data_IF_486771072472
#
_entry.id   IF_486771072472
#
_cell.length_a   1.000
_cell.length_b   1.000
_cell.length_c   1.000
_cell.angle_alpha   90.00
_cell.angle_beta   90.00
_cell.angle_gamma   90.00
#
_symmetry.space_group_name_H-M   'P 1'
#
loop_
_entity.id
_entity.type
_entity.pdbx_description
1 polymer ?
#
# COMPACT_ATOMS: atom_id res chain seq x y z
N UNK A 1 -6.35 -10.52 20.37
CA UNK A 1 -5.41 -10.07 19.23
C UNK A 1 -6.41 -10.37 17.90
N UNK A 2 -6.43 -8.96 17.07
CA UNK A 2 -6.64 -9.24 15.69
C UNK A 2 -5.75 -10.18 14.86
N UNK A 3 -6.27 -10.98 14.15
CA UNK A 3 -5.45 -11.98 12.78
C UNK A 3 -5.42 -11.09 11.37
N UNK A 4 -4.44 -11.23 11.06
CA UNK A 4 -4.79 -11.03 9.39
C UNK A 4 -5.48 -11.59 8.73
N UNK A 5 -6.28 -11.16 7.82
CA UNK A 5 -7.39 -11.65 6.75
C UNK A 5 -6.43 -12.56 5.71
N UNK A 6 -7.30 -13.66 5.71
CA UNK A 6 -6.45 -14.51 4.20
C UNK A 6 -5.68 -13.38 3.34
N UNK A 7 -6.60 -12.91 2.59
CA UNK A 7 -6.11 -11.59 1.66
C UNK A 7 -4.85 -10.78 2.16
N UNK A 8 -4.72 -10.53 3.13
CA UNK A 8 -3.67 -9.92 3.74
C UNK A 8 -2.58 -10.89 3.92
N UNK A 9 -2.87 -12.13 4.11
CA UNK A 9 -1.60 -13.29 4.29
C UNK A 9 -1.03 -13.35 2.93
N UNK A 10 -1.60 -13.47 1.83
CA UNK A 10 -1.43 -13.66 0.70
C UNK A 10 -0.55 -12.39 0.47
N UNK A 11 -0.82 -11.22 0.64
CA UNK A 11 -0.33 -9.85 0.35
C UNK A 11 0.95 -9.76 0.43
N UNK A 12 0.84 -9.91 2.32
CA UNK A 12 2.69 -10.07 2.69
C UNK A 12 3.24 -11.15 1.94
N UNK A 13 2.90 -12.48 1.89
CA UNK A 13 3.88 -13.62 0.86
C UNK A 13 3.90 -12.75 -0.30
N UNK A 14 3.29 -11.98 -0.84
CA UNK A 14 3.59 -11.42 -2.50
C UNK A 14 4.61 -10.43 -2.02
N UNK A 15 4.85 -9.59 -1.08
CA UNK A 15 5.37 -8.63 -1.11
C UNK A 15 6.97 -9.50 -0.66
N UNK A 16 7.12 -10.29 0.15
CA UNK A 16 8.47 -11.01 0.13
C UNK A 16 9.25 -11.71 -1.01
N UNK A 17 8.00 -12.18 -2.02
CA UNK A 17 8.30 -12.89 -3.33
C UNK A 17 8.80 -11.95 -4.43
N UNK A 18 8.46 -10.69 -4.37
CA UNK A 18 8.83 -9.94 -5.00
C UNK A 18 10.04 -9.43 -4.52
N UNK A 19 10.81 -9.07 -3.70
CA UNK A 19 11.95 -8.74 -3.47
C UNK A 19 13.00 -9.86 -3.61
N UNK A 20 12.44 -11.01 -3.34
CA UNK A 20 13.28 -12.32 -3.30
C UNK A 20 13.41 -12.64 -4.55
N UNK A 21 12.53 -12.59 -5.38
CA UNK A 21 12.85 -13.05 -7.10
C UNK A 21 13.83 -11.99 -7.76
N UNK A 22 14.38 -10.61 -7.17
CA UNK A 22 14.63 -9.61 -7.58
C UNK A 22 16.57 -10.02 -7.03
N UNK A 23 16.49 -10.65 -5.84
CA UNK A 23 17.47 -10.79 -4.51
C UNK A 23 18.06 -9.82 -4.05
N UNK A 24 16.74 -9.26 -3.38
CA UNK A 24 16.98 -8.14 -2.50
C UNK A 24 17.16 -8.71 -1.21
N UNK A 25 18.10 -8.17 -0.59
CA UNK A 25 18.12 -8.36 0.54
C UNK A 25 16.92 -8.16 1.67
N UNK A 26 16.41 -6.93 1.30
CA UNK A 26 15.10 -6.16 2.38
C UNK A 26 13.81 -6.47 1.47
N UNK A 27 12.69 -6.63 1.95
CA UNK A 27 11.36 -6.22 1.43
C UNK A 27 10.91 -5.03 2.14
N UNK A 28 10.78 -3.82 1.33
CA UNK A 28 10.61 -2.39 1.18
C UNK A 28 9.22 -2.11 1.36
N UNK A 29 8.83 -0.92 2.03
CA UNK A 29 7.61 -0.34 2.03
C UNK A 29 7.09 -0.18 -0.20
N UNK A 30 7.92 -0.24 -0.80
CA UNK A 30 7.68 0.03 -2.37
C UNK A 30 7.29 -1.49 -2.74
N UNK A 31 8.13 -2.47 -2.26
CA UNK A 31 7.26 -4.29 -2.32
C UNK A 31 6.02 -4.15 -1.53
N UNK A 32 5.80 -4.14 -0.72
CA UNK A 32 4.38 -3.87 -0.11
C UNK A 32 3.54 -3.29 -0.95
N UNK A 33 3.69 -1.70 -1.20
CA UNK A 33 3.10 -0.93 -2.06
C UNK A 33 2.15 -2.06 -3.50
N UNK A 34 3.30 -2.61 -3.94
CA UNK A 34 3.18 -3.47 -5.18
C UNK A 34 2.29 -4.28 -5.00
N UNK A 35 2.40 -5.21 -3.95
CA UNK A 35 1.76 -6.22 -3.33
C UNK A 35 0.26 -5.66 -2.67
N UNK A 36 0.05 -4.35 -2.74
CA UNK A 36 -1.33 -3.97 -2.10
C UNK A 36 -2.44 -3.74 -3.53
N UNK A 37 -1.43 -3.80 -4.82
CA UNK A 37 -2.43 -3.12 -5.90
C UNK A 37 -3.07 -4.43 -6.04
N UNK A 38 -2.87 -5.65 -5.75
CA UNK A 38 -3.62 -7.19 -6.23
C UNK A 38 -4.16 -7.14 -5.00
N UNK A 39 -4.27 -6.90 -4.06
CA UNK A 39 -4.98 -7.20 -2.83
C UNK A 39 -6.65 -6.53 -3.25
N UNK A 40 -7.34 -7.13 -3.07
CA UNK A 40 -8.86 -7.09 -3.27
C UNK A 40 -9.72 -5.89 -2.08
N UNK A 41 -9.06 -5.70 -0.90
CA UNK A 41 -9.39 -4.67 -0.01
C UNK A 41 -8.63 -3.67 -0.24
N UNK A 42 -7.64 -3.20 -0.25
CA UNK A 42 -6.65 -2.16 -0.67
C UNK A 42 -6.94 -1.64 -2.32
N UNK A 43 -7.24 -2.56 -3.17
CA UNK A 43 -7.39 -2.23 -4.87
C UNK A 43 -8.74 -1.13 -4.29
N UNK A 44 -9.58 -1.80 -3.56
CA UNK A 44 -10.68 -0.97 -3.40
C UNK A 44 -10.91 0.50 -2.94
N UNK A 45 -10.31 0.62 -1.78
CA UNK A 45 -9.65 1.76 -1.68
C UNK A 45 -8.99 2.91 -2.15
N UNK A 46 -7.88 2.50 -3.50
CA UNK A 46 -7.29 2.78 -4.19
C UNK A 46 -8.09 3.57 -5.03
N UNK A 47 -9.30 2.46 -5.59
CA UNK A 47 -10.10 2.88 -6.64
C UNK A 47 -10.83 3.62 -6.16
N UNK A 48 -11.74 3.80 -4.94
CA UNK A 48 -12.24 4.91 -4.51
C UNK A 48 -11.68 6.39 -4.32
N UNK A 49 -10.48 6.29 -4.31
CA UNK A 49 -9.63 7.45 -4.47
C UNK A 49 -9.02 8.00 -5.36
N UNK A 50 -9.87 7.34 -6.78
CA UNK A 50 -9.34 7.96 -7.84
C UNK A 50 -8.23 7.04 -8.45
N UNK A 51 -7.26 6.30 -7.57
CA UNK A 51 -5.78 6.23 -8.29
C UNK A 51 -6.31 5.44 -9.52
N UNK A 52 -5.10 5.69 -10.60
CA UNK A 52 -4.89 4.82 -11.73
C UNK A 52 -3.81 3.68 -11.47
N UNK A 53 -4.90 2.23 -11.28
CA UNK A 53 -3.58 1.23 -10.52
C UNK A 53 -2.54 0.66 -11.40
N UNK A 54 -3.46 0.89 -12.77
CA UNK A 54 -1.72 -0.12 -13.57
C UNK A 54 -1.05 1.10 -13.90
N UNK A 55 -1.00 2.62 -13.67
CA UNK A 55 -0.32 3.34 -13.85
C UNK A 55 0.76 3.16 -12.48
N UNK A 56 0.23 3.53 -11.70
CA UNK A 56 0.73 3.21 -9.84
C UNK A 56 1.92 1.69 -9.98
N UNK A 57 1.26 0.79 -11.24
CA UNK A 57 1.80 -0.29 -10.84
C UNK A 57 3.25 0.14 -11.61
N UNK A 58 3.38 0.79 -12.82
CA UNK A 58 3.98 1.21 -13.62
C UNK A 58 5.33 1.71 -12.82
N UNK A 59 5.04 2.62 -12.14
CA UNK A 59 6.40 3.67 -11.81
C UNK A 59 6.62 2.81 -10.60
N UNK A 60 5.72 2.09 -9.77
CA UNK A 60 6.14 1.25 -8.79
C UNK A 60 7.42 -0.15 -9.14
N UNK A 61 7.12 -0.56 -9.75
CA UNK A 61 8.09 -1.20 -10.63
C UNK A 61 8.84 -0.58 -10.75
N UNK A 62 9.39 0.63 -11.67
CA UNK A 62 10.00 0.85 -11.98
C UNK A 62 10.96 1.32 -10.92
N UNK A 63 10.39 1.47 -10.11
CA UNK A 63 11.70 2.29 -9.13
C UNK A 63 12.24 0.89 -8.47
N UNK A 64 11.64 -0.06 -8.44
CA UNK A 64 12.45 -1.29 -7.52
C UNK A 64 12.92 -1.93 -8.14
N UNK A 65 13.07 -2.19 -9.47
CA UNK A 65 13.73 -2.57 -10.78
C UNK A 65 15.02 -1.80 -10.91
N UNK A 66 15.02 -0.13 -10.58
CA UNK A 66 15.81 0.66 -10.82
C UNK A 66 16.91 1.28 -9.62
N UNK A 67 16.17 1.30 -8.76
CA UNK A 67 16.19 2.51 -7.61
C UNK A 67 16.86 1.56 -6.51
N UNK A 68 16.50 0.22 -5.98
CA UNK A 68 17.15 -0.70 -5.77
C UNK A 68 18.57 -1.48 -5.79
N UNK A 69 19.26 -1.12 -6.32
CA UNK A 69 20.69 -2.20 -6.76
C UNK A 69 21.35 -2.48 -5.73
N UNK A 70 20.87 -0.88 -4.62
CA UNK A 70 21.92 -1.36 -3.08
C UNK A 70 21.58 -1.87 -2.75
N UNK A 71 20.56 -2.61 -2.61
CA UNK A 71 20.02 -4.00 -1.79
C UNK A 71 19.68 -4.94 -2.51
N UNK A 72 20.19 -5.51 -3.18
CA UNK A 72 20.36 -6.37 -4.18
C UNK A 72 21.47 -7.50 -3.90
N UNK A 73 21.06 -9.06 -3.45
CA UNK A 73 22.75 -9.44 -2.80
C UNK A 73 22.97 -10.41 -3.39
N UNK A 74 23.70 -11.60 -3.77
CA UNK A 74 24.28 -12.82 -4.22
C UNK A 74 23.84 -14.09 -3.29
N UNK A 75 23.60 -13.91 -1.82
CA UNK A 75 22.96 -15.14 -1.04
C UNK A 75 21.80 -15.36 -1.60
N UNK A 76 21.22 -16.48 -1.16
CA UNK A 76 19.83 -16.78 -1.29
C UNK A 76 18.96 -16.70 0.02
N UNK A 77 18.69 -15.96 0.99
CA UNK A 77 18.55 -15.63 1.85
C UNK A 77 17.18 -15.14 1.51
N UNK A 78 15.85 -15.18 2.49
CA UNK A 78 14.75 -14.99 1.97
C UNK A 78 15.11 -13.28 3.01
N UNK A 79 14.00 -12.35 1.68
CA UNK A 79 14.17 -10.51 2.05
C UNK A 79 13.61 -10.53 3.59
N UNK A 80 14.52 -9.59 4.20
CA UNK A 80 13.78 -9.30 5.48
C UNK A 80 13.16 -8.12 5.84
N UNK A 81 12.06 -8.15 6.14
CA UNK A 81 11.47 -6.64 5.97
C UNK A 81 11.96 -5.90 6.83
N UNK A 82 11.84 -4.27 6.24
CA UNK A 82 12.27 -3.20 6.71
C UNK A 82 11.90 -2.65 8.00
N UNK A 83 12.40 -2.07 8.87
CA UNK A 83 11.61 -1.30 10.02
C UNK A 83 10.27 -0.53 9.62
N UNK A 84 10.82 0.48 8.42
CA UNK A 84 9.17 1.15 7.86
C UNK A 84 8.23 -0.39 7.92
N UNK A 85 8.77 -1.16 7.09
CA UNK A 85 7.97 -1.96 6.44
C UNK A 85 7.07 -2.78 7.88
N UNK A 86 8.02 -3.22 8.98
CA UNK A 86 7.14 -3.94 10.11
C UNK A 86 6.87 -2.68 11.34
N UNK A 87 6.86 -1.26 10.95
CA UNK A 87 6.16 -0.37 11.55
C UNK A 87 4.35 0.00 11.09
N UNK A 88 4.57 -0.40 9.70
CA UNK A 88 2.87 -0.49 9.51
C UNK A 88 2.56 -0.84 9.81
N UNK A 89 2.94 -2.42 9.45
CA UNK A 89 1.81 -3.82 10.05
C UNK A 89 1.84 -3.41 11.16
N UNK A 90 2.63 -3.19 12.06
CA UNK A 90 2.32 -3.30 13.97
C UNK A 90 1.59 -2.05 13.48
N UNK A 91 1.17 -0.66 12.94
CA UNK A 91 0.30 0.34 13.63
C UNK A 91 -0.67 0.11 12.81
N UNK A 92 -0.75 -0.84 11.89
CA UNK A 92 -2.32 -1.44 11.49
C UNK A 92 -3.01 -2.40 12.04
N UNK A 93 -2.39 -3.38 13.03
CA UNK A 93 -2.53 -4.09 14.24
C UNK A 93 -3.16 -2.89 15.07
N UNK A 94 -2.32 -2.45 15.86
CA UNK A 94 -2.50 -1.34 16.45
C UNK A 94 -4.23 -0.84 16.19
N UNK A 95 -4.41 -0.24 15.24
CA UNK A 95 -5.57 0.22 14.60
C UNK A 95 -6.97 -0.37 14.68
N UNK A 96 -6.12 -1.42 14.31
CA UNK A 96 -7.68 -2.47 14.43
C UNK A 96 -8.20 -2.91 15.87
N UNK A 97 -6.91 -3.38 16.85
CA UNK A 97 -7.59 -3.30 18.18
C UNK A 97 -8.13 -2.61 18.46
N UNK A 98 -7.60 -1.29 18.19
CA UNK A 98 -8.54 -0.44 18.98
C UNK A 98 -9.80 0.22 18.17
N UNK A 99 -10.15 -0.23 17.19
CA UNK A 99 -11.52 -0.22 16.95
C UNK A 99 -12.28 -1.39 16.87
N UNK A 100 -12.04 -2.29 18.04
CA UNK A 100 -12.48 -3.69 17.76
C UNK A 100 -13.11 -4.61 17.00
N UNK A 101 -12.49 -4.17 15.59
CA UNK A 101 -12.60 -4.90 14.67
C UNK A 101 -11.62 -6.48 15.13
N UNK A 102 -11.51 -7.56 14.47
CA UNK A 102 -11.05 -8.96 14.84
C UNK A 102 -10.45 -8.93 13.53
N UNK A 103 -9.91 -8.39 12.48
CA UNK A 103 -9.21 -8.72 11.46
C UNK A 103 -8.40 -7.38 10.30
N UNK A 104 -7.05 -7.93 10.85
CA UNK A 104 -6.40 -6.44 10.11
C UNK A 104 -6.40 -7.21 8.62
N UNK A 105 -7.21 -5.96 7.47
CA UNK A 105 -6.72 -5.81 5.87
C UNK A 105 -5.87 -5.17 4.87
N UNK A 106 -5.68 -5.93 3.76
CA UNK A 106 -4.93 -4.46 2.91
C UNK A 106 -5.16 -3.69 3.03
N UNK A 107 -6.46 -2.99 3.37
CA UNK A 107 -6.94 -1.37 3.64
C UNK A 107 -6.30 -0.84 4.72
N UNK A 108 -6.58 -1.34 6.13
CA UNK A 108 -5.79 -1.08 7.04
C UNK A 108 -4.30 -0.69 6.62
N UNK A 109 -3.54 -1.88 6.47
CA UNK A 109 -2.28 -1.19 5.82
C UNK A 109 -1.59 -0.54 5.08
N UNK A 110 -3.08 -0.27 4.26
CA UNK A 110 -2.93 0.87 3.23
C UNK A 110 -3.16 2.17 4.07
N UNK A 111 -3.69 2.48 4.76
CA UNK A 111 -4.02 3.41 5.67
C UNK A 111 -2.59 3.58 6.27
N UNK A 112 -2.39 2.81 7.14
CA UNK A 112 -0.97 2.76 8.05
C UNK A 112 0.34 3.38 6.89
N UNK A 113 0.26 2.76 5.66
CA UNK A 113 1.66 3.13 5.04
C UNK A 113 1.70 5.01 4.82
N UNK A 114 0.22 5.55 5.15
CA UNK A 114 0.39 7.13 4.78
C UNK A 114 1.52 7.50 6.07
N UNK A 115 1.70 6.79 6.93
CA UNK A 115 2.45 7.69 8.20
C UNK A 115 4.19 7.45 7.69
N UNK A 116 4.44 6.53 6.96
CA UNK A 116 5.29 6.97 6.38
C UNK A 116 6.18 7.63 5.66
N UNK A 117 5.66 8.91 5.58
CA UNK A 117 5.70 9.85 4.64
C UNK A 117 7.07 10.29 3.86
N UNK A 118 8.21 9.55 4.16
CA UNK A 118 9.33 9.60 3.08
C UNK A 118 9.59 9.05 2.52
N UNK A 119 8.77 7.51 2.58
CA UNK A 119 9.04 6.65 1.68
C UNK A 119 8.34 6.50 0.11
N UNK A 120 9.13 5.95 -0.75
CA UNK A 120 8.76 6.58 -2.20
C UNK A 120 7.65 5.63 -1.87
N UNK A 121 7.11 4.86 -1.73
CA UNK A 121 5.53 4.43 -1.30
C UNK A 121 4.47 5.76 -1.58
N UNK A 122 4.67 5.79 -0.30
CA UNK A 122 3.47 7.53 -0.35
C UNK A 122 4.02 8.26 -1.08
N UNK A 123 5.21 8.69 -1.83
CA UNK A 123 5.07 9.86 -2.91
C UNK A 123 4.48 9.20 -4.21
N UNK A 124 4.38 8.24 -4.28
CA UNK A 124 3.67 7.18 -5.52
C UNK A 124 2.50 7.33 -5.48
N UNK A 125 1.42 7.01 -4.02
CA UNK A 125 0.28 7.87 -4.15
C UNK A 125 0.16 9.33 -3.77
N UNK A 126 0.83 9.60 -3.40
CA UNK A 126 0.27 11.25 -3.77
C UNK A 126 0.49 11.66 -5.30
N UNK A 127 1.11 11.40 -5.93
CA UNK A 127 1.57 11.35 -7.42
C UNK A 127 -0.01 10.70 -8.02
N UNK A 128 -0.56 10.29 -7.53
CA UNK A 128 -2.07 10.00 -8.07
C UNK A 128 -3.35 10.77 -7.33
N UNK A 129 -2.76 11.15 -6.20
CA UNK A 129 -3.42 12.66 -5.84
C UNK A 129 -4.47 11.98 -4.46
N UNK A 130 -3.81 10.74 -3.84
CA UNK A 130 -4.33 10.16 -2.83
C UNK A 130 -4.16 10.72 -1.51
N UNK A 131 -4.55 10.64 -0.65
CA UNK A 131 -4.05 11.24 0.71
C UNK A 131 -4.54 10.20 1.87
N UNK A 132 -4.03 10.37 2.63
CA UNK A 132 -4.61 9.36 4.11
C UNK A 132 -5.80 10.22 4.12
N UNK A 133 -6.51 11.19 4.42
CA UNK A 133 -7.92 11.57 4.19
C UNK A 133 -8.80 11.06 3.70
N UNK A 134 -8.36 10.87 2.27
CA UNK A 134 -9.43 10.04 1.25
C UNK A 134 -9.65 8.31 1.63
N UNK A 135 -8.83 8.07 1.99
CA UNK A 135 -8.70 6.66 2.06
C UNK A 135 -9.51 6.37 3.39
N UNK A 136 -9.20 7.20 4.65
CA UNK A 136 -10.22 7.07 5.67
C UNK A 136 -11.71 7.40 5.76
N UNK A 137 -11.63 8.57 4.17
CA UNK A 137 -13.02 8.83 4.20
C UNK A 137 -13.71 7.97 3.75
N UNK A 138 -13.09 6.45 2.79
CA UNK A 138 -14.10 6.13 2.43
C UNK A 138 -14.32 4.81 3.03
N UNK A 139 -12.74 4.93 3.94
CA UNK A 139 -13.58 3.05 4.67
C UNK A 139 -14.93 3.85 5.45
N UNK A 140 -14.92 4.91 6.15
CA UNK A 140 -15.15 5.24 7.64
C UNK A 140 -17.05 5.83 7.12
N UNK A 141 -17.05 6.11 5.48
CA UNK A 141 -17.99 7.06 5.54
C UNK A 141 -18.59 6.59 3.80
N UNK A 142 -17.66 5.71 3.22
CA UNK A 142 -18.46 4.96 2.56
C UNK A 142 -18.39 6.15 1.03
N UNK A 143 -17.36 7.53 1.59
CA UNK A 143 -17.14 8.21 0.20
C UNK A 143 -16.22 8.20 -0.66
N UNK A 144 -16.29 7.63 -1.84
CA UNK A 144 -15.44 8.10 -2.80
C UNK A 144 -14.95 9.64 -3.41
N UNK A 145 -13.77 9.30 -3.87
CA UNK A 145 -13.04 10.77 -4.36
C UNK A 145 -13.54 11.12 -5.97
N UNK A 146 -14.45 12.09 -6.08
CA UNK A 146 -15.04 12.37 -7.41
C UNK A 146 -13.76 12.81 -8.06
N UNK A 147 -13.55 12.67 -9.73
CA UNK A 147 -12.39 13.38 -10.70
C UNK A 147 -13.05 14.41 -10.78
N UNK A 148 -11.85 15.06 -10.81
CA UNK A 148 -11.73 16.63 -11.56
C UNK A 148 -12.58 16.91 -12.32
N UNK A 149 -12.64 16.30 -13.07
CA UNK A 149 -13.54 16.40 -14.95
C UNK A 149 -15.12 16.74 -14.42
N UNK A 150 -15.42 15.30 -13.48
CA UNK A 150 -16.99 15.40 -12.60
C UNK A 150 -17.20 16.82 -11.93
N UNK A 151 -16.29 16.84 -11.14
CA UNK A 151 -16.24 18.12 -9.97
C UNK A 151 -16.67 19.37 -11.08
N UNK A 152 -15.55 19.79 -12.46
CA UNK A 152 -16.18 20.63 -13.05
C UNK A 152 -17.23 20.68 -13.65
N UNK A 153 -17.80 19.80 -14.20
CA UNK A 153 -19.01 19.05 -14.90
C UNK A 153 -19.92 19.68 -13.90
N UNK A 154 -19.91 19.05 -12.33
CA UNK A 154 -20.96 19.57 -11.30
C UNK A 154 -21.00 21.43 -11.27
N UNK A 155 -19.82 21.61 -10.98
CA UNK A 155 -19.77 22.79 -11.10
C UNK A 155 -20.46 23.92 -11.80
N UNK A 156 -20.65 23.28 -13.00
CA UNK A 156 -21.10 24.56 -14.44
C UNK A 156 -23.01 23.95 -14.51
N UNK A 157 -23.09 23.25 -13.16
CA UNK A 157 -24.55 22.54 -13.58
C UNK A 157 -25.16 23.76 -12.59
#
# INVERSE_FOLDING_TARGET
MPSFSRNLEETLHRAVAYANQRKHEYTTLEHLLLALIDDSDAAAVMRACNVELEALRKNVVQYIDTELENIVVENHEEAKPTAGFQRVVQRAVIHVQSSGKEEVSGADVLVSLFSERESHAVFFLQSQSMTRFDAVNYLSHGITKARDEDEIGRAHV
#
